data_IF_815119358699
#
_entry.id   IF_815119358699
#
_cell.length_a   1.000
_cell.length_b   1.000
_cell.length_c   1.000
_cell.angle_alpha   90.00
_cell.angle_beta   90.00
_cell.angle_gamma   90.00
#
_symmetry.space_group_name_H-M   'P 1'
#
loop_
_entity.id
_entity.type
_entity.pdbx_description
1 polymer ?
#
# COMPACT_ATOMS: atom_id res chain seq x y z
N UNK A 1 -2.29 -9.56 13.16
CA UNK A 1 -2.80 -8.26 13.65
C UNK A 1 -2.66 -7.19 12.27
N UNK A 2 -4.07 -6.34 12.53
CA UNK A 2 -4.29 -5.34 11.81
C UNK A 2 -3.77 -3.95 12.74
N UNK A 3 -3.54 -3.13 11.65
CA UNK A 3 -2.73 -1.76 12.25
C UNK A 3 -3.00 -0.63 10.89
N UNK A 4 -3.62 0.63 12.00
CA UNK A 4 -3.55 1.48 11.09
C UNK A 4 -3.65 3.05 11.64
N UNK A 5 -3.45 3.88 11.39
CA UNK A 5 -3.42 5.08 11.93
C UNK A 5 -4.81 5.64 12.78
N UNK A 6 -5.65 5.93 12.24
CA UNK A 6 -7.27 5.84 12.73
C UNK A 6 -8.04 5.47 12.86
N UNK A 7 -8.30 5.57 14.45
CA UNK A 7 -9.09 4.30 15.39
C UNK A 7 -10.72 4.35 14.29
N UNK A 8 -11.30 5.60 13.43
CA UNK A 8 -12.35 4.96 12.85
C UNK A 8 -12.40 3.97 11.48
N UNK A 9 -10.85 3.92 10.65
CA UNK A 9 -10.94 3.27 9.54
C UNK A 9 -10.59 1.47 10.52
N UNK A 10 -10.15 1.41 11.54
CA UNK A 10 -10.12 -0.28 11.99
C UNK A 10 -11.90 -0.20 12.74
N UNK A 11 -12.08 0.45 13.18
CA UNK A 11 -13.87 0.58 13.86
C UNK A 11 -14.67 -0.49 13.20
N UNK A 12 -14.05 0.18 11.35
CA UNK A 12 -14.98 0.22 10.60
C UNK A 12 -14.59 -1.13 9.98
N UNK A 13 -13.45 -1.42 9.64
CA UNK A 13 -12.87 -2.72 9.14
C UNK A 13 -13.16 -3.88 10.42
N UNK A 14 -13.12 -3.58 12.09
CA UNK A 14 -13.73 -4.17 12.60
C UNK A 14 -15.54 -4.88 12.76
N UNK A 15 -16.09 -3.73 12.15
CA UNK A 15 -17.54 -4.61 12.02
C UNK A 15 -17.47 -4.96 10.63
N UNK A 16 -16.77 -5.00 9.47
CA UNK A 16 -16.91 -5.69 8.09
C UNK A 16 -16.32 -7.09 8.22
N UNK A 17 -15.32 -6.94 9.42
CA UNK A 17 -14.87 -8.42 9.15
C UNK A 17 -15.20 -9.36 10.23
N UNK A 18 -15.75 -10.79 9.78
CA UNK A 18 -16.23 -11.74 10.26
C UNK A 18 -14.92 -12.38 11.00
N UNK A 19 -13.89 -11.57 11.26
CA UNK A 19 -12.30 -12.00 12.05
C UNK A 19 -12.13 -11.60 13.63
N UNK A 20 -13.37 -12.23 14.56
CA UNK A 20 -13.17 -12.59 15.75
C UNK A 20 -11.55 -13.02 15.81
N UNK A 21 -10.67 -13.10 15.39
CA UNK A 21 -9.04 -13.50 15.62
C UNK A 21 -8.07 -12.42 15.55
N UNK A 22 -8.29 -11.50 14.56
CA UNK A 22 -7.69 -10.27 14.15
C UNK A 22 -7.42 -9.35 15.80
N UNK A 23 -6.13 -9.14 16.14
CA UNK A 23 -5.74 -7.90 16.79
C UNK A 23 -5.91 -6.65 15.97
N UNK A 24 -6.13 -5.49 16.76
CA UNK A 24 -6.23 -4.26 16.20
C UNK A 24 -5.69 -3.20 16.59
N UNK A 25 -4.75 -2.83 15.86
CA UNK A 25 -3.60 -1.84 16.92
C UNK A 25 -3.68 -0.19 16.01
N UNK A 26 -3.92 0.60 17.12
CA UNK A 26 -3.93 2.04 16.46
C UNK A 26 -2.37 2.21 16.45
N UNK A 27 -1.61 2.49 15.57
CA UNK A 27 -0.24 2.91 15.09
C UNK A 27 0.42 3.44 14.09
N UNK A 28 1.36 4.59 14.45
CA UNK A 28 1.67 4.95 12.89
C UNK A 28 2.70 3.28 12.21
N UNK A 29 2.68 3.84 11.01
CA UNK A 29 3.40 2.76 10.25
C UNK A 29 4.92 3.44 10.42
N UNK A 30 5.55 4.46 10.22
CA UNK A 30 6.70 5.01 10.64
C UNK A 30 7.41 4.32 11.90
N UNK A 31 7.09 3.81 12.96
CA UNK A 31 7.00 4.02 14.42
C UNK A 31 6.14 2.50 15.02
N UNK A 32 6.18 1.70 14.31
CA UNK A 32 5.67 0.34 14.44
C UNK A 32 5.92 -0.31 16.27
N UNK A 33 4.43 -0.90 16.83
CA UNK A 33 4.71 -0.79 18.76
C UNK A 33 5.04 -2.26 18.50
N UNK A 34 5.61 -2.93 17.57
CA UNK A 34 6.57 -4.44 17.92
C UNK A 34 7.49 -4.56 17.92
N UNK A 35 8.34 -5.66 18.54
CA UNK A 35 9.58 -6.11 18.56
C UNK A 35 10.25 -6.19 17.30
N UNK A 36 11.53 -6.43 16.71
CA UNK A 36 12.17 -6.53 15.68
C UNK A 36 11.90 -8.33 15.14
N UNK A 37 11.63 -8.72 14.23
CA UNK A 37 11.28 -10.20 13.76
C UNK A 37 10.24 -11.11 14.61
N UNK A 38 9.01 -10.25 14.56
CA UNK A 38 8.43 -11.00 14.77
C UNK A 38 7.15 -11.45 14.32
N UNK A 39 7.04 -11.14 13.22
CA UNK A 39 5.82 -11.41 11.92
C UNK A 39 6.46 -12.11 10.65
N UNK A 40 5.62 -13.60 10.27
CA UNK A 40 6.18 -14.28 9.62
C UNK A 40 5.42 -13.61 7.95
N UNK A 41 5.16 -12.40 7.87
CA UNK A 41 4.69 -11.69 7.08
C UNK A 41 4.03 -10.68 6.81
N UNK A 42 4.18 -9.67 6.35
CA UNK A 42 3.89 -8.30 6.53
C UNK A 42 3.02 -8.00 5.05
N UNK A 43 1.88 -7.39 5.31
CA UNK A 43 1.07 -6.92 3.65
C UNK A 43 0.60 -5.67 4.32
N UNK A 44 0.80 -4.66 2.94
CA UNK A 44 0.65 -3.23 3.42
C UNK A 44 -0.46 -2.74 2.05
N UNK A 45 -1.60 -2.40 2.29
CA UNK A 45 -2.88 -1.70 1.12
C UNK A 45 -2.55 -0.03 1.21
N UNK A 46 -2.51 0.40 -0.16
CA UNK A 46 -2.50 1.79 -0.07
C UNK A 46 -1.55 2.62 1.22
N UNK A 47 -0.80 2.43 1.52
CA UNK A 47 0.05 2.86 2.63
C UNK A 47 1.11 3.63 1.99
N UNK A 48 1.64 3.35 1.06
CA UNK A 48 3.17 4.03 0.75
C UNK A 48 3.21 5.71 -0.15
N UNK A 49 1.67 5.64 -0.27
CA UNK A 49 0.91 6.87 -0.89
C UNK A 49 1.06 7.82 0.28
N UNK A 50 0.64 6.98 1.57
CA UNK A 50 0.34 8.49 2.65
C UNK A 50 1.24 8.66 3.34
N UNK A 51 2.23 8.35 3.36
CA UNK A 51 3.66 8.15 4.50
C UNK A 51 4.15 9.27 4.15
N UNK A 52 4.74 10.52 4.78
CA UNK A 52 5.39 11.54 4.92
C UNK A 52 7.02 11.21 4.55
N UNK A 53 7.31 10.11 5.01
CA UNK A 53 8.77 9.30 4.39
C UNK A 53 8.59 7.72 4.13
N UNK A 54 8.45 7.31 2.60
CA UNK A 54 8.38 5.90 2.46
C UNK A 54 9.55 4.73 3.07
N UNK A 55 11.07 5.62 3.03
CA UNK A 55 11.87 4.99 3.59
C UNK A 55 11.58 4.67 4.74
N UNK A 56 11.31 5.20 5.53
CA UNK A 56 11.34 4.72 6.64
C UNK A 56 10.01 3.44 6.88
N UNK A 57 9.28 3.71 6.78
CA UNK A 57 7.92 2.62 6.00
C UNK A 57 8.58 1.43 5.92
N UNK A 58 9.36 1.20 5.06
CA UNK A 58 9.48 0.48 4.48
C UNK A 58 10.97 -0.48 5.32
N UNK A 59 11.72 0.45 5.93
CA UNK A 59 12.47 0.03 7.40
C UNK A 59 11.93 -0.39 8.39
N UNK A 60 10.86 0.14 8.71
CA UNK A 60 9.93 -0.80 10.14
C UNK A 60 9.03 -1.93 9.55
N UNK A 61 8.54 -1.92 8.85
CA UNK A 61 8.16 -3.20 7.95
C UNK A 61 9.17 -4.55 7.80
N UNK A 62 10.40 -4.16 7.51
CA UNK A 62 11.56 -4.77 7.29
C UNK A 62 11.82 -5.40 8.87
N UNK A 63 11.57 -4.67 9.59
CA UNK A 63 12.14 -4.78 11.29
C UNK A 63 11.63 -5.55 11.59
N UNK A 64 10.21 -5.58 11.64
CA UNK A 64 9.48 -5.99 12.28
C UNK A 64 9.06 -7.70 11.77
N UNK A 65 9.52 -7.72 10.08
CA UNK A 65 9.36 -9.32 9.71
C UNK A 65 10.56 -9.72 10.02
N UNK A 66 10.45 -11.45 9.98
CA UNK A 66 11.08 -12.15 10.30
C UNK A 66 12.16 -12.18 9.10
N UNK A 67 13.93 -12.98 9.63
CA UNK A 67 14.24 -13.38 8.72
C UNK A 67 13.76 -14.43 7.59
N UNK A 68 14.36 -14.25 6.05
CA UNK A 68 13.56 -15.09 5.16
C UNK A 68 12.28 -14.95 5.03
N UNK A 69 11.35 -13.98 5.74
CA UNK A 69 10.07 -13.72 6.00
C UNK A 69 10.02 -12.59 4.29
N UNK A 70 8.69 -12.57 3.52
CA UNK A 70 8.08 -11.47 2.48
C UNK A 70 7.34 -10.33 3.00
N UNK A 71 7.47 -9.07 2.67
CA UNK A 71 6.73 -7.74 2.28
C UNK A 71 6.24 -8.03 1.17
N UNK A 72 4.73 -7.81 1.40
CA UNK A 72 3.87 -7.96 0.14
C UNK A 72 3.13 -6.31 0.33
N UNK A 73 3.38 -5.72 -1.14
CA UNK A 73 2.58 -4.40 -0.73
C UNK A 73 1.78 -4.10 -2.06
N UNK A 74 0.48 -3.79 -1.97
CA UNK A 74 0.05 -2.95 -3.12
C UNK A 74 -0.41 -1.62 -2.65
N UNK A 75 0.14 -0.43 -4.09
CA UNK A 75 -0.44 0.61 -4.19
C UNK A 75 -0.65 1.38 -5.57
N UNK A 76 -1.36 2.24 -5.73
CA UNK A 76 -1.38 3.47 -6.80
C UNK A 76 -0.11 3.21 -7.33
N UNK A 77 -0.05 3.61 -8.35
CA UNK A 77 1.38 4.04 -9.17
C UNK A 77 1.13 5.03 -10.81
N UNK A 78 1.71 5.52 -10.75
CA UNK A 78 1.58 6.65 -12.35
C UNK A 78 1.34 5.52 -13.08
N UNK A 79 0.43 5.40 -14.27
CA UNK A 79 0.28 4.26 -15.65
C UNK A 79 1.75 5.02 -16.16
N UNK A 80 2.38 4.36 -17.26
CA UNK A 80 3.41 4.03 -17.97
C UNK A 80 2.79 5.23 -19.07
N UNK A 81 3.81 6.16 -19.37
CA UNK A 81 3.95 6.51 -20.59
C UNK A 81 3.76 5.84 -21.52
N UNK A 82 2.58 5.67 -21.64
CA UNK A 82 2.44 5.07 -23.49
C UNK A 82 0.82 6.04 -24.22
N UNK A 83 0.80 5.43 -25.57
CA UNK A 83 -0.31 6.19 -26.22
C UNK A 83 -2.16 5.73 -25.30
N UNK A 84 -1.93 4.87 -24.46
CA UNK A 84 -2.77 4.81 -23.67
C UNK A 84 -3.03 5.76 -22.66
N UNK A 85 -2.25 6.40 -22.10
CA UNK A 85 -1.92 7.28 -21.04
C UNK A 85 -3.23 8.15 -20.54
N UNK A 86 -3.76 8.94 -21.94
CA UNK A 86 -4.66 9.98 -22.05
C UNK A 86 -6.31 8.97 -21.68
N UNK A 87 -6.36 8.26 -22.28
CA UNK A 87 -7.58 7.50 -21.93
C UNK A 87 -7.52 6.46 -20.46
N UNK A 88 -6.16 6.37 -20.05
CA UNK A 88 -6.24 5.61 -18.93
C UNK A 88 -6.92 6.88 -17.48
N UNK A 89 -6.33 8.17 -17.61
CA UNK A 89 -6.19 8.67 -17.15
C UNK A 89 -8.10 9.42 -17.12
N UNK A 90 -8.46 9.78 -18.44
CA UNK A 90 -9.78 10.25 -18.93
C UNK A 90 -10.68 9.19 -17.82
N UNK A 91 -10.68 7.75 -18.06
CA UNK A 91 -11.67 6.29 -17.14
C UNK A 91 -10.90 6.78 -15.64
N UNK A 92 -10.38 6.87 -15.03
CA UNK A 92 -10.01 7.18 -13.71
C UNK A 92 -10.59 8.11 -13.48
N UNK A 93 -10.14 9.37 -14.04
CA UNK A 93 -10.91 10.59 -13.82
C UNK A 93 -12.50 11.08 -13.80
N UNK A 94 -12.81 10.14 -14.75
CA UNK A 94 -14.48 10.63 -14.81
C UNK A 94 -15.34 9.44 -14.66
N UNK A 95 -14.43 8.12 -15.05
CA UNK A 95 -15.84 7.39 -15.17
C UNK A 95 -15.97 6.34 -13.56
N UNK A 96 -14.59 6.24 -13.13
CA UNK A 96 -14.14 5.70 -11.57
C UNK A 96 -15.17 6.73 -10.73
N UNK A 97 -15.13 7.61 -10.46
CA UNK A 97 -16.21 8.44 -9.83
C UNK A 97 -17.81 7.96 -10.10
N UNK A 98 -18.59 8.22 -11.28
CA UNK A 98 -19.70 7.71 -11.37
C UNK A 98 -19.65 6.28 -11.37
N UNK A 99 -18.87 5.31 -11.56
CA UNK A 99 -19.39 4.11 -10.84
C UNK A 99 -19.22 3.90 -9.50
N UNK A 100 -18.11 4.43 -8.90
CA UNK A 100 -18.44 4.36 -7.35
C UNK A 100 -19.22 5.13 -6.89
N UNK A 101 -19.87 6.47 -7.62
CA UNK A 101 -21.42 6.67 -6.63
C UNK A 101 -22.08 5.83 -7.09
N UNK A 102 -22.50 4.89 -8.09
CA UNK A 102 -23.75 4.25 -8.46
C UNK A 102 -23.58 3.29 -7.39
N UNK A 103 -22.29 2.69 -7.01
CA UNK A 103 -22.44 1.63 -6.31
C UNK A 103 -22.18 1.73 -4.72
N UNK A 104 -21.65 2.75 -4.53
CA UNK A 104 -21.42 3.04 -3.39
C UNK A 104 -22.65 3.70 -2.57
N UNK A 105 -23.78 4.73 -3.06
CA UNK A 105 -24.72 5.60 -3.14
C UNK A 105 -24.26 6.61 -2.50
N UNK A 106 -22.85 6.35 -1.67
CA UNK A 106 -22.36 8.00 -1.21
C UNK A 106 -21.38 9.08 -2.19
N UNK A 107 -21.53 10.07 -1.88
CA UNK A 107 -20.51 11.18 -2.30
C UNK A 107 -19.09 11.01 -1.79
N UNK A 108 -18.63 9.60 -2.01
CA UNK A 108 -16.93 9.78 -1.46
C UNK A 108 -16.34 10.84 -2.51
N UNK A 109 -15.68 11.82 -1.74
CA UNK A 109 -14.88 12.85 -2.30
C UNK A 109 -13.79 12.14 -2.80
N UNK A 110 -14.01 12.08 -4.00
CA UNK A 110 -13.01 11.17 -5.19
C UNK A 110 -11.99 12.32 -5.62
N UNK A 111 -11.92 13.39 -5.41
CA UNK A 111 -11.36 14.73 -5.49
C UNK A 111 -9.66 14.37 -4.94
N UNK A 112 -9.89 13.70 -3.71
CA UNK A 112 -8.65 13.00 -3.11
C UNK A 112 -8.02 12.51 -3.44
N UNK A 113 -8.46 11.50 -4.14
CA UNK A 113 -7.87 10.16 -4.87
C UNK A 113 -6.88 10.70 -6.00
N UNK A 114 -7.49 11.84 -6.78
CA UNK A 114 -6.83 12.44 -7.91
C UNK A 114 -5.95 13.21 -7.72
N UNK A 115 -5.98 13.98 -6.57
CA UNK A 115 -4.80 14.81 -6.36
C UNK A 115 -4.12 14.25 -5.53
N UNK A 116 -3.91 13.10 -4.42
CA UNK A 116 -2.68 12.45 -4.30
C UNK A 116 -2.23 11.14 -4.92
N UNK A 117 -2.70 11.26 -6.66
CA UNK A 117 -2.22 10.20 -7.32
C UNK A 117 -0.77 11.03 -8.37
N UNK A 118 -0.89 12.36 -8.33
CA UNK A 118 0.23 13.23 -8.31
C UNK A 118 1.67 13.11 -8.02
N UNK A 119 1.50 12.52 -6.94
CA UNK A 119 2.69 12.58 -5.85
C UNK A 119 3.37 11.25 -5.46
N UNK A 120 2.84 10.56 -6.86
CA UNK A 120 3.24 8.83 -5.98
C UNK A 120 4.10 8.86 -6.44
N UNK A 121 4.87 7.60 -5.94
CA UNK A 121 6.58 7.12 -6.25
C UNK A 121 6.01 6.12 -7.68
N UNK A 122 6.74 6.13 -8.66
CA UNK A 122 6.21 5.14 -9.76
C UNK A 122 6.76 3.58 -9.06
N UNK A 123 6.26 2.52 -9.74
CA UNK A 123 6.10 1.04 -9.38
C UNK A 123 7.67 0.70 -9.32
N UNK A 124 8.34 1.28 -10.08
CA UNK A 124 9.92 0.73 -10.72
C UNK A 124 10.66 1.42 -9.30
N UNK A 125 10.30 2.90 -8.91
CA UNK A 125 10.77 3.66 -8.19
C UNK A 125 10.74 3.52 -6.47
N UNK A 126 9.69 2.54 -6.52
CA UNK A 126 9.15 1.57 -4.93
C UNK A 126 10.22 0.77 -4.99
N UNK A 127 9.79 -0.37 -6.01
CA UNK A 127 10.70 -1.28 -6.08
C UNK A 127 12.22 -1.17 -5.47
N UNK A 128 12.47 0.26 -6.41
CA UNK A 128 14.24 0.57 -5.76
C UNK A 128 14.62 1.09 -4.68
N UNK A 129 13.65 1.58 -4.45
CA UNK A 129 13.50 1.80 -2.65
C UNK A 129 13.35 0.56 -1.71
N UNK A 130 12.48 -0.70 -1.87
CA UNK A 130 12.70 -1.49 -1.28
C UNK A 130 14.16 -2.68 -1.28
N UNK A 131 14.46 -2.45 -2.35
CA UNK A 131 16.24 -2.64 -2.67
C UNK A 131 16.69 -2.16 -1.74
N UNK A 132 17.21 -0.87 -2.01
CA UNK A 132 18.06 0.36 -1.20
C UNK A 132 17.76 0.23 0.33
N UNK A 133 16.79 -0.35 0.29
CA UNK A 133 16.47 -0.54 1.99
C UNK A 133 16.47 -1.99 2.92
N UNK A 134 17.25 -2.86 2.34
CA UNK A 134 17.73 -3.95 2.55
C UNK A 134 16.41 -5.20 2.04
N UNK A 135 15.50 -4.82 1.42
CA UNK A 135 15.33 -6.22 0.72
C UNK A 135 15.39 -6.65 -0.55
N UNK A 136 15.77 -7.94 -0.47
CA UNK A 136 15.98 -9.03 -1.39
C UNK A 136 14.76 -9.48 -2.52
N UNK A 137 15.10 -9.83 -4.14
CA UNK A 137 14.12 -11.10 -4.45
C UNK A 137 12.72 -9.49 -4.80
N UNK A 138 13.23 -8.65 -4.88
CA UNK A 138 12.25 -7.58 -5.31
C UNK A 138 11.43 -7.50 -6.44
N UNK A 139 10.00 -7.78 -6.47
CA UNK A 139 9.62 -7.67 -7.73
C UNK A 139 8.51 -6.75 -7.70
N UNK A 140 7.94 -6.53 -8.62
CA UNK A 140 6.62 -5.57 -8.64
C UNK A 140 5.54 -6.25 -10.13
N UNK A 141 4.36 -6.43 -9.64
CA UNK A 141 3.32 -6.68 -10.83
C UNK A 141 2.71 -5.62 -10.84
N UNK A 142 1.90 -4.89 -12.66
CA UNK A 142 1.24 -3.97 -12.33
C UNK A 142 -0.90 -4.89 -12.66
N UNK A 143 -0.90 -3.96 -12.08
CA UNK A 143 -2.81 -4.18 -12.34
C UNK A 143 -3.40 -2.89 -12.66
N UNK A 144 -4.69 -3.41 -13.29
CA UNK A 144 -5.78 -2.27 -13.42
C UNK A 144 -5.55 -1.27 -14.29
N UNK A 145 -5.03 -1.86 -15.86
CA UNK A 145 -3.72 -1.22 -16.65
C UNK A 145 -2.62 -0.24 -16.69
N UNK A 146 -1.96 -0.38 -15.50
CA UNK A 146 -0.93 0.22 -14.64
C UNK A 146 -1.38 1.58 -13.67
N UNK A 147 -2.76 1.39 -13.20
CA UNK A 147 -2.73 2.18 -12.19
C UNK A 147 -2.78 1.59 -10.99
N UNK A 148 -2.34 0.43 -10.46
CA UNK A 148 -2.00 -0.24 -9.10
C UNK A 148 -1.12 -1.33 -9.56
N UNK A 149 -0.11 -1.36 -8.32
CA UNK A 149 1.38 -2.16 -8.59
C UNK A 149 1.03 -3.27 -7.35
N UNK A 150 1.26 -4.34 -6.99
CA UNK A 150 1.51 -5.40 -6.23
C UNK A 150 3.15 -5.68 -6.14
N UNK A 151 3.77 -4.83 -5.16
CA UNK A 151 5.32 -5.03 -4.74
C UNK A 151 5.64 -6.18 -4.20
N UNK A 152 6.68 -7.05 -4.33
CA UNK A 152 6.80 -8.01 -3.08
C UNK A 152 8.41 -7.49 -3.01
N UNK A 153 9.10 -8.07 -1.66
CA UNK A 153 10.29 -8.64 -1.18
C UNK A 153 10.47 -9.25 0.33
N UNK A 154 11.44 -9.75 0.03
CA UNK A 154 12.05 -10.70 1.19
C UNK A 154 13.19 -9.95 1.87
N UNK A 155 12.93 -10.06 3.00
CA UNK A 155 14.17 -9.74 3.77
C UNK A 155 15.18 -10.68 4.29
N UNK A 156 16.32 -10.65 3.97
CA UNK A 156 17.41 -11.47 3.95
C UNK A 156 17.33 -12.33 4.77
N UNK A 157 18.11 -13.39 4.75
CA UNK A 157 18.32 -14.86 6.02
C UNK A 157 19.46 -14.24 6.96
N UNK A 158 19.20 -14.57 7.76
CA UNK A 158 20.59 -13.95 8.72
C UNK A 158 21.42 -15.40 8.44
N UNK A 159 22.58 -14.59 8.61
CA UNK A 159 23.64 -15.37 7.62
C UNK A 159 24.35 -15.56 9.22
#
# INVERSE_FOLDING_TARGET
VAVDLTSEMLQLAKARSDSSQASWVIADALALPFKQGVFDGVISGFLFRNLPDITTGIKEQARVLKPGKRLAAVDTTPPRDNILKPFIEFYIRFIVPVIGRVVSGQDLPYDYLSESTRKHVSAEKLADLMRENGLEQVSFVRRTFGAAAIHTGKKPDVS
#
